data_IF_093344013274
#
_entry.id   IF_093344013274
#
_cell.length_a   1.000
_cell.length_b   1.000
_cell.length_c   1.000
_cell.angle_alpha   90.00
_cell.angle_beta   90.00
_cell.angle_gamma   90.00
#
_symmetry.space_group_name_H-M   'P 1'
#
loop_
_entity.id
_entity.type
_entity.pdbx_description
1 polymer ?
#
# COMPACT_ATOMS: atom_id res chain seq x y z
N UNK A 1 24.18 77.30 -33.53
CA UNK A 1 25.06 76.40 -32.86
C UNK A 1 24.03 75.69 -31.54
N UNK A 2 23.71 74.27 -31.67
CA UNK A 2 24.14 73.73 -31.12
C UNK A 2 23.94 73.34 -29.26
N UNK A 3 23.09 71.93 -29.97
CA UNK A 3 23.24 71.19 -28.56
C UNK A 3 23.13 71.24 -27.00
N UNK A 4 22.06 71.12 -26.46
CA UNK A 4 21.95 70.71 -25.18
C UNK A 4 21.46 69.13 -24.85
N UNK A 5 22.17 68.23 -24.92
CA UNK A 5 22.02 66.54 -24.61
C UNK A 5 22.13 66.56 -23.43
N UNK A 6 20.61 65.93 -23.51
CA UNK A 6 20.19 64.56 -22.33
C UNK A 6 21.10 64.36 -21.11
N UNK A 7 21.42 64.78 -19.72
CA UNK A 7 21.97 63.50 -18.74
C UNK A 7 20.71 62.67 -17.98
N UNK A 8 19.78 62.81 -19.04
CA UNK A 8 19.24 61.63 -17.58
C UNK A 8 18.98 60.15 -17.98
N UNK A 9 19.82 59.91 -18.88
CA UNK A 9 19.53 58.18 -19.19
C UNK A 9 20.87 57.85 -18.66
N UNK A 10 22.02 58.52 -18.23
CA UNK A 10 23.42 57.79 -17.56
C UNK A 10 23.09 57.85 -16.18
N UNK A 11 22.31 58.74 -15.94
CA UNK A 11 21.64 58.89 -14.10
C UNK A 11 20.72 57.51 -13.84
N UNK A 12 20.25 57.24 -15.08
CA UNK A 12 19.38 55.91 -14.68
C UNK A 12 19.83 54.99 -14.91
N UNK A 13 20.81 54.77 -15.71
CA UNK A 13 21.69 53.14 -15.94
C UNK A 13 22.82 52.96 -14.72
N UNK A 14 23.14 53.80 -14.25
CA UNK A 14 23.85 54.24 -12.61
C UNK A 14 23.02 53.69 -11.46
N UNK A 15 22.07 54.14 -11.95
CA UNK A 15 20.78 53.57 -10.27
C UNK A 15 20.77 52.36 -10.53
N UNK A 16 20.44 52.03 -11.88
CA UNK A 16 19.86 50.57 -12.24
C UNK A 16 20.99 49.72 -11.93
N UNK A 17 22.13 50.00 -12.51
CA UNK A 17 23.37 49.35 -11.81
C UNK A 17 23.70 49.01 -10.39
N UNK A 18 23.53 50.40 -10.01
CA UNK A 18 23.64 50.23 -8.69
C UNK A 18 23.01 49.32 -7.62
N UNK A 19 21.94 49.30 -8.21
CA UNK A 19 20.84 48.68 -7.32
C UNK A 19 20.67 47.16 -7.62
N UNK A 20 21.14 46.93 -8.79
CA UNK A 20 21.62 45.27 -8.88
C UNK A 20 22.66 45.00 -8.61
N UNK A 21 23.72 45.84 -8.47
CA UNK A 21 24.75 45.69 -7.77
C UNK A 21 24.53 45.48 -6.38
N UNK A 22 23.88 46.53 -5.30
CA UNK A 22 23.63 46.23 -4.20
C UNK A 22 22.36 45.21 -3.96
N UNK A 23 21.17 44.67 -4.86
CA UNK A 23 21.04 43.52 -4.25
C UNK A 23 21.79 42.23 -4.50
N UNK A 24 23.05 42.20 -5.46
CA UNK A 24 23.45 41.23 -5.60
C UNK A 24 24.84 41.04 -4.30
N UNK A 25 25.09 42.29 -3.83
CA UNK A 25 26.09 42.04 -2.74
C UNK A 25 25.11 42.23 -1.45
N UNK A 26 24.04 42.28 -1.23
CA UNK A 26 23.01 41.81 -0.51
C UNK A 26 22.69 40.39 -0.39
N UNK A 27 22.43 39.73 -0.99
CA UNK A 27 22.23 38.48 -1.36
C UNK A 27 23.71 37.50 -1.33
N UNK A 28 24.76 38.11 -1.15
CA UNK A 28 26.26 37.46 -1.11
C UNK A 28 26.43 37.75 0.88
N UNK A 29 25.35 38.31 1.20
CA UNK A 29 25.91 38.76 2.55
C UNK A 29 24.37 38.13 3.42
N UNK A 30 23.72 37.20 3.26
CA UNK A 30 22.87 36.25 3.69
C UNK A 30 23.71 35.54 4.19
N UNK A 31 23.61 36.10 6.46
CA UNK A 31 23.96 34.76 7.58
C UNK A 31 23.38 33.22 6.91
N UNK A 32 24.03 32.62 7.03
CA UNK A 32 23.59 30.54 6.97
C UNK A 32 22.42 30.44 7.81
N UNK A 33 21.79 31.72 8.60
CA UNK A 33 20.54 31.16 9.60
C UNK A 33 19.15 31.83 8.43
N UNK A 34 19.41 31.97 7.33
CA UNK A 34 18.24 32.80 7.31
C UNK A 34 17.72 31.67 5.24
N UNK A 35 19.19 31.07 5.18
CA UNK A 35 19.24 30.23 4.15
C UNK A 35 17.48 29.19 4.12
N UNK A 36 16.97 28.79 3.09
CA UNK A 36 16.05 27.87 2.86
C UNK A 36 16.51 26.55 2.88
N UNK A 37 16.41 25.08 3.34
CA UNK A 37 17.11 23.89 3.12
C UNK A 37 18.03 23.75 1.92
N UNK A 38 16.83 23.79 0.82
CA UNK A 38 17.11 23.76 -0.39
C UNK A 38 18.26 24.37 -0.97
N UNK A 39 18.28 25.71 -0.78
CA UNK A 39 19.30 27.24 -0.75
C UNK A 39 20.55 26.52 0.12
N UNK A 40 20.68 25.80 1.04
CA UNK A 40 21.73 25.32 1.50
C UNK A 40 22.49 23.83 0.89
N UNK A 41 21.71 22.93 0.73
CA UNK A 41 21.79 22.17 -0.54
C UNK A 41 22.79 22.50 -1.58
N UNK A 42 22.54 23.85 -2.03
CA UNK A 42 22.65 24.00 -3.72
C UNK A 42 24.12 24.84 -3.33
N UNK A 43 24.33 25.29 -2.11
CA UNK A 43 25.77 25.91 -1.80
C UNK A 43 26.35 25.26 -1.31
N UNK A 44 26.02 23.95 -0.65
CA UNK A 44 26.65 22.67 -0.17
C UNK A 44 27.15 21.73 -1.44
N UNK A 45 26.70 21.71 -2.47
CA UNK A 45 26.74 21.39 -3.74
C UNK A 45 27.87 22.07 -4.71
N UNK A 46 28.18 22.87 -4.66
CA UNK A 46 29.34 23.74 -4.92
C UNK A 46 30.44 23.86 -4.06
N UNK A 47 30.96 23.34 -3.04
CA UNK A 47 31.83 22.77 -1.75
C UNK A 47 32.95 21.44 -3.00
N UNK A 48 33.68 22.43 -2.92
CA UNK A 48 35.45 21.68 -3.15
C UNK A 48 35.42 20.01 -3.20
N UNK A 49 34.85 19.83 -1.88
CA UNK A 49 34.84 18.93 -1.51
C UNK A 49 33.38 17.67 -2.30
N UNK A 50 32.48 18.52 -2.00
CA UNK A 50 31.59 18.02 -2.30
C UNK A 50 31.40 17.61 -3.99
N UNK A 51 32.43 18.47 -4.87
CA UNK A 51 32.59 18.12 -6.35
C UNK A 51 33.47 16.62 -6.45
N UNK A 52 34.33 17.23 -5.60
CA UNK A 52 34.92 16.07 -5.74
C UNK A 52 35.04 14.04 -5.25
N UNK A 53 33.67 14.10 -4.30
CA UNK A 53 33.07 13.27 -4.38
C UNK A 53 31.85 13.00 -5.41
N UNK A 54 31.56 13.65 -5.55
CA UNK A 54 30.69 13.95 -6.85
C UNK A 54 30.83 12.97 -8.38
N UNK A 55 32.56 13.36 -8.78
CA UNK A 55 33.07 12.85 -9.49
C UNK A 55 33.72 11.77 -9.11
N UNK A 56 34.17 10.91 -8.00
CA UNK A 56 34.31 9.78 -7.10
C UNK A 56 33.09 9.10 -7.59
N UNK A 57 32.09 9.55 -7.22
CA UNK A 57 30.63 8.86 -7.29
C UNK A 57 30.41 8.42 -8.83
N UNK A 58 30.87 9.33 -9.85
CA UNK A 58 30.68 9.35 -11.04
C UNK A 58 31.44 8.28 -11.47
N UNK A 59 32.91 8.23 -11.39
CA UNK A 59 33.91 7.31 -11.66
C UNK A 59 33.68 5.62 -11.11
N UNK A 60 33.22 5.80 -10.02
CA UNK A 60 32.64 4.41 -9.61
C UNK A 60 31.50 3.63 -9.41
N UNK A 61 30.69 4.80 -10.68
CA UNK A 61 29.30 3.78 -11.05
C UNK A 61 29.41 2.79 -11.56
N UNK A 62 28.60 1.81 -11.74
CA UNK A 62 28.25 0.70 -12.50
C UNK A 62 28.05 1.11 -13.74
N UNK A 63 28.82 0.66 -15.20
CA UNK A 63 28.46 0.95 -16.48
C UNK A 63 27.26 0.24 -16.88
N UNK A 64 26.52 -0.89 -16.02
CA UNK A 64 25.42 -1.43 -16.66
C UNK A 64 24.41 -0.97 -15.72
N UNK A 65 23.29 -0.44 -16.42
CA UNK A 65 21.62 -0.29 -15.94
C UNK A 65 21.46 -2.17 -15.58
N UNK A 66 21.13 -2.06 -14.38
CA UNK A 66 20.63 -3.31 -13.91
C UNK A 66 19.14 -3.58 -14.75
N UNK A 67 18.88 -5.39 -15.18
CA UNK A 67 18.11 -5.75 -15.90
C UNK A 67 16.72 -5.49 -15.20
N UNK A 68 16.81 -5.29 -13.99
CA UNK A 68 15.02 -4.86 -13.26
C UNK A 68 15.41 -3.28 -13.64
N UNK A 69 15.84 -2.34 -13.50
CA UNK A 69 15.48 -0.69 -13.84
C UNK A 69 15.74 -0.91 -15.34
N UNK A 70 15.81 -1.63 -16.07
CA UNK A 70 15.36 -1.69 -17.94
C UNK A 70 13.96 -1.88 -17.82
N UNK A 71 13.45 -3.32 -16.82
CA UNK A 71 12.30 -3.73 -16.90
C UNK A 71 10.77 -2.20 -16.13
N UNK A 72 11.93 -1.58 -15.21
CA UNK A 72 11.38 -0.52 -14.85
C UNK A 72 10.69 0.26 -15.49
N UNK A 73 11.97 0.97 -16.37
CA UNK A 73 11.69 2.19 -17.48
C UNK A 73 10.66 1.59 -18.53
N UNK A 74 10.50 0.33 -18.88
CA UNK A 74 9.57 0.39 -19.67
C UNK A 74 8.26 0.27 -19.33
N UNK A 75 8.09 -0.33 -18.14
CA UNK A 75 6.81 -0.03 -17.36
C UNK A 75 6.13 0.98 -16.83
N UNK A 76 7.45 1.79 -16.77
CA UNK A 76 6.83 3.29 -15.73
C UNK A 76 7.37 4.47 -17.15
N UNK A 77 7.12 4.68 -17.62
CA UNK A 77 8.36 5.44 -18.87
C UNK A 77 7.51 7.04 -18.55
N UNK A 78 6.78 7.34 -17.98
CA UNK A 78 5.94 9.04 -17.78
C UNK A 78 6.55 8.95 -16.62
N UNK A 79 5.71 10.38 -16.72
CA UNK A 79 5.35 11.18 -15.45
C UNK A 79 4.95 10.30 -14.02
N UNK A 80 4.81 11.06 -12.63
CA UNK A 80 4.98 10.21 -11.52
C UNK A 80 3.47 10.16 -11.29
N UNK A 81 2.73 10.64 -11.73
CA UNK A 81 1.09 10.78 -12.11
C UNK A 81 0.38 9.64 -13.10
N UNK A 82 1.04 9.88 -14.25
CA UNK A 82 0.65 8.78 -15.11
C UNK A 82 1.10 7.18 -14.24
N UNK A 83 2.20 7.12 -14.18
CA UNK A 83 3.04 5.50 -13.82
C UNK A 83 2.57 5.33 -12.66
N UNK A 84 1.65 5.99 -11.17
CA UNK A 84 1.12 6.08 -10.75
C UNK A 84 -0.34 5.13 -10.95
N UNK A 85 -1.03 5.70 -12.18
CA UNK A 85 -2.47 5.57 -12.51
C UNK A 85 -1.79 3.95 -13.55
N UNK A 86 -1.07 4.48 -14.11
CA UNK A 86 -0.38 3.02 -14.65
C UNK A 86 0.17 1.70 -13.62
N UNK A 87 0.30 1.91 -12.73
CA UNK A 87 0.48 0.73 -11.50
C UNK A 87 -1.14 0.55 -10.86
N UNK A 88 -1.49 0.97 -11.28
CA UNK A 88 -3.53 1.20 -9.95
C UNK A 88 -3.48 0.23 -11.15
N UNK A 89 -3.49 0.54 -12.90
CA UNK A 89 -4.08 -0.51 -13.69
C UNK A 89 -3.42 -1.86 -13.54
N UNK A 90 -2.39 -1.74 -13.32
CA UNK A 90 -1.71 -3.56 -13.18
C UNK A 90 -1.85 -4.05 -11.66
N UNK A 91 -2.04 -3.60 -10.69
CA UNK A 91 -2.54 -3.87 -9.45
C UNK A 91 -4.11 -4.37 -9.62
N UNK A 92 -4.49 -3.50 -9.72
CA UNK A 92 -5.90 -3.87 -10.12
C UNK A 92 -6.57 -4.49 -11.59
N UNK A 93 -6.05 -5.00 -12.58
CA UNK A 93 -6.40 -5.36 -13.07
C UNK A 93 -6.31 -7.24 -13.54
N UNK A 94 -4.88 -7.55 -13.57
CA UNK A 94 -4.30 -8.82 -13.86
C UNK A 94 -4.62 -9.92 -12.51
N UNK A 95 -4.74 -9.05 -11.12
CA UNK A 95 -5.90 -10.01 -10.48
C UNK A 95 -7.06 -10.16 -10.52
N UNK A 96 -7.95 -9.24 -10.61
CA UNK A 96 -9.50 -9.20 -10.79
C UNK A 96 -9.51 -10.32 -12.44
N UNK A 97 -8.49 -10.19 -13.27
CA UNK A 97 -8.57 -11.28 -14.60
C UNK A 97 -8.63 -12.62 -14.14
N UNK A 98 -7.76 -13.27 -13.04
CA UNK A 98 -6.98 -14.12 -12.70
C UNK A 98 -8.16 -14.91 -11.56
N UNK A 99 -9.20 -13.98 -11.11
CA UNK A 99 -10.25 -14.65 -10.45
C UNK A 99 -11.54 -15.65 -11.75
N UNK A 100 -10.89 -15.45 -12.92
CA UNK A 100 -11.60 -15.78 -13.87
C UNK A 100 -11.30 -16.94 -14.12
N UNK A 101 -10.25 -17.70 -14.07
CA UNK A 101 -9.29 -18.14 -14.05
C UNK A 101 -8.92 -19.58 -13.04
N UNK A 102 -9.51 -18.68 -11.78
CA UNK A 102 -9.19 -19.59 -10.80
C UNK A 102 -10.27 -20.71 -10.38
N UNK A 103 -9.45 -22.28 -9.99
CA UNK A 103 -10.95 -22.72 -9.64
C UNK A 103 -11.41 -22.24 -8.17
N UNK A 104 -12.43 -22.72 -7.80
CA UNK A 104 -13.60 -22.49 -6.81
C UNK A 104 -13.13 -23.02 -5.99
N UNK A 105 -12.48 -24.45 -6.10
CA UNK A 105 -11.75 -25.08 -5.21
C UNK A 105 -10.08 -25.35 -4.97
N UNK A 106 -9.48 -24.07 -4.09
CA UNK A 106 -8.15 -23.75 -3.52
C UNK A 106 -7.86 -24.03 -2.63
N UNK A 107 -6.78 -24.87 -2.75
CA UNK A 107 -6.22 -25.86 -1.11
C UNK A 107 -5.40 -24.47 -0.35
N UNK A 108 -6.12 -24.42 0.64
CA UNK A 108 -5.44 -23.47 1.85
C UNK A 108 -4.39 -23.69 1.99
N UNK A 109 -3.71 -24.91 2.07
CA UNK A 109 -2.20 -25.28 1.90
C UNK A 109 -1.33 -23.59 0.98
N UNK A 110 -1.80 -24.16 -0.31
CA UNK A 110 -1.48 -23.15 -0.97
C UNK A 110 -1.63 -21.16 -0.96
N UNK A 111 -2.25 -21.05 -0.51
CA UNK A 111 -2.72 -19.98 -0.12
C UNK A 111 -2.12 -19.21 0.94
N UNK A 112 -1.82 -20.18 1.70
CA UNK A 112 -0.90 -20.33 3.17
C UNK A 112 0.49 -19.67 2.65
N UNK A 113 1.03 -20.21 1.70
CA UNK A 113 2.51 -20.13 1.17
C UNK A 113 2.51 -18.58 -0.18
N UNK A 114 1.30 -18.40 -0.31
CA UNK A 114 1.23 -17.61 -1.59
C UNK A 114 1.17 -15.76 -0.67
N UNK A 115 0.12 -16.36 0.64
CA UNK A 115 0.29 -14.86 1.53
C UNK A 115 1.28 -14.58 2.38
N UNK A 116 2.20 -15.76 2.78
CA UNK A 116 3.50 -15.85 3.38
C UNK A 116 4.55 -14.74 2.26
N UNK A 117 4.49 -15.43 0.95
CA UNK A 117 5.28 -14.39 0.12
C UNK A 117 4.94 -13.02 0.34
N UNK A 118 3.80 -12.60 -0.08
CA UNK A 118 3.16 -11.44 -0.08
C UNK A 118 3.70 -10.29 0.85
N UNK A 119 3.78 -11.50 2.37
CA UNK A 119 4.07 -10.40 3.31
C UNK A 119 5.53 -9.99 3.23
N UNK A 120 6.58 -11.16 2.63
CA UNK A 120 7.83 -10.83 2.90
C UNK A 120 8.12 -9.62 1.52
N UNK A 121 7.57 -9.56 0.42
CA UNK A 121 7.44 -8.88 -0.07
C UNK A 121 6.95 -7.71 -0.20
N UNK A 122 5.94 -7.06 1.04
CA UNK A 122 5.07 -5.74 1.45
C UNK A 122 6.09 -5.73 2.38
N UNK A 123 7.06 -6.51 3.25
CA UNK A 123 7.27 -5.73 4.50
C UNK A 123 8.45 -5.65 4.19
N UNK A 124 9.01 -6.17 2.91
CA UNK A 124 10.50 -5.96 2.12
C UNK A 124 10.63 -4.93 1.84
N UNK A 125 9.58 -3.69 0.73
CA UNK A 125 9.31 -3.14 0.19
C UNK A 125 9.29 -2.21 1.48
N UNK A 126 8.39 -2.20 2.16
CA UNK A 126 8.16 -1.21 3.79
C UNK A 126 9.81 -0.80 4.40
N UNK A 127 9.84 -1.88 4.46
CA UNK A 127 11.53 -1.92 5.48
C UNK A 127 12.78 -0.94 4.90
N UNK A 128 13.32 -1.83 3.56
CA UNK A 128 14.05 -1.79 2.87
C UNK A 128 14.01 -0.47 1.65
N UNK A 129 12.95 -0.18 1.48
CA UNK A 129 12.56 1.28 0.51
C UNK A 129 12.02 2.27 1.04
N UNK A 130 11.11 1.96 1.55
CA UNK A 130 9.81 3.10 1.86
C UNK A 130 10.30 3.81 3.05
N UNK A 131 10.51 2.87 4.64
CA UNK A 131 10.88 3.73 5.74
C UNK A 131 12.58 4.52 5.29
N UNK A 132 13.47 3.92 4.87
CA UNK A 132 14.79 4.62 4.34
C UNK A 132 14.67 5.59 3.41
N UNK A 133 13.62 6.06 2.45
CA UNK A 133 13.32 6.71 1.45
C UNK A 133 12.65 8.45 2.70
N UNK A 134 11.75 7.72 3.57
CA UNK A 134 10.82 8.50 4.11
C UNK A 134 11.60 9.62 5.29
N UNK A 135 13.06 9.20 5.77
CA UNK A 135 13.78 9.35 6.20
C UNK A 135 15.21 10.23 5.83
N UNK A 136 15.54 9.74 4.66
CA UNK A 136 17.05 9.83 4.14
C UNK A 136 16.47 10.39 2.75
N UNK A 137 15.54 10.26 2.06
CA UNK A 137 15.21 10.16 0.97
C UNK A 137 15.90 9.92 -0.04
N UNK A 138 15.26 9.70 -1.79
CA UNK A 138 16.41 9.41 -2.53
C UNK A 138 17.87 9.83 -2.73
N UNK A 139 19.28 8.67 -2.81
CA UNK A 139 20.03 8.61 -3.34
C UNK A 139 20.25 9.18 -5.48
N UNK A 140 20.64 10.53 -5.28
CA UNK A 140 20.94 9.94 -6.55
C UNK A 140 21.99 9.79 -7.43
N UNK A 141 22.22 9.49 -8.43
CA UNK A 141 23.17 8.75 -9.27
C UNK A 141 24.10 9.08 -9.49
N UNK A 142 24.45 10.62 -9.45
CA UNK A 142 24.81 11.42 -10.01
C UNK A 142 26.03 12.58 -9.15
N UNK A 143 25.25 12.62 -7.97
CA UNK A 143 25.78 13.83 -6.54
C UNK A 143 24.97 12.43 -5.40
N UNK A 144 26.64 13.62 -4.63
CA UNK A 144 26.21 13.12 -2.92
C UNK A 144 25.29 13.95 -2.29
N UNK A 145 24.09 13.16 -1.84
CA UNK A 145 23.28 13.70 -0.78
C UNK A 145 23.47 13.82 0.06
N UNK A 146 23.20 15.18 0.99
CA UNK A 146 23.40 15.38 2.68
C UNK A 146 22.30 15.54 2.57
N UNK A 147 21.86 14.63 4.18
CA UNK A 147 20.82 14.94 4.84
C UNK A 147 20.63 16.15 5.96
N UNK A 148 20.13 17.46 5.60
CA UNK A 148 20.18 17.98 7.06
C UNK A 148 18.94 17.15 7.79
N UNK A 149 19.74 17.15 9.10
CA UNK A 149 18.80 16.31 10.19
C UNK A 149 18.26 17.46 11.10
N UNK A 150 16.76 17.69 11.15
CA UNK A 150 15.63 18.20 11.26
C UNK A 150 15.00 17.32 12.77
N UNK A 151 14.85 17.68 13.73
CA UNK A 151 14.62 16.31 14.48
C UNK A 151 12.96 16.73 14.49
N UNK A 152 12.27 17.44 14.60
CA UNK A 152 11.21 17.75 14.30
C UNK A 152 10.48 17.00 13.07
N UNK A 153 11.30 17.40 12.14
CA UNK A 153 11.00 16.92 10.80
C UNK A 153 10.68 15.11 11.36
N UNK A 154 11.50 14.83 11.60
CA UNK A 154 11.90 13.20 11.85
C UNK A 154 10.29 12.93 12.95
N UNK A 155 10.58 13.52 13.90
CA UNK A 155 8.82 13.42 14.71
C UNK A 155 7.74 13.64 13.98
N UNK A 156 7.50 14.24 13.32
CA UNK A 156 6.34 14.39 12.25
C UNK A 156 6.05 13.25 11.21
N UNK A 157 7.56 12.83 9.97
CA UNK A 157 7.19 11.52 9.41
C UNK A 157 6.85 10.12 10.79
N UNK A 158 7.36 10.02 11.52
CA UNK A 158 7.09 9.49 12.09
C UNK A 158 5.70 8.94 12.92
N UNK A 159 5.47 10.23 13.05
CA UNK A 159 3.52 10.54 13.44
C UNK A 159 2.78 10.21 12.12
N UNK A 160 3.33 10.36 10.74
CA UNK A 160 2.63 10.12 9.99
C UNK A 160 2.39 8.38 9.46
N UNK A 161 3.99 7.64 10.12
CA UNK A 161 3.60 6.68 9.93
C UNK A 161 2.76 5.91 10.65
N UNK A 162 2.73 6.35 12.47
CA UNK A 162 1.82 5.93 13.29
C UNK A 162 0.73 6.07 12.98
N UNK A 163 0.22 7.35 12.43
CA UNK A 163 -1.47 7.97 11.80
C UNK A 163 -1.91 6.95 10.98
N UNK A 164 -0.92 6.77 10.33
CA UNK A 164 -1.17 5.43 9.05
C UNK A 164 -1.56 4.42 9.56
N UNK A 165 -0.67 3.58 10.53
CA UNK A 165 -0.84 2.14 11.00
C UNK A 165 -2.29 2.17 12.04
N UNK A 166 -2.43 3.79 12.40
CA UNK A 166 -3.66 2.99 13.35
C UNK A 166 -4.79 3.43 12.78
N UNK A 167 -4.74 4.23 12.08
CA UNK A 167 -5.77 4.68 10.67
C UNK A 167 -6.29 2.94 10.58
N UNK A 168 -5.38 2.09 10.01
CA UNK A 168 -6.15 0.43 10.17
C UNK A 168 -6.53 0.09 11.27
N UNK A 169 -5.63 0.11 12.26
CA UNK A 169 -6.17 -0.72 13.83
C UNK A 169 -7.18 -0.15 13.21
N UNK A 170 -7.93 1.12 13.56
CA UNK A 170 -9.47 1.95 13.63
C UNK A 170 -10.35 1.23 12.49
N UNK A 171 -9.62 1.20 11.59
CA UNK A 171 -10.72 0.56 10.38
C UNK A 171 -11.31 -0.64 10.89
N UNK A 172 -10.13 -1.91 11.13
CA UNK A 172 -9.99 -3.83 11.71
C UNK A 172 -11.24 -3.48 12.66
N UNK A 173 -11.01 -2.41 13.65
CA UNK A 173 -11.96 -2.44 14.65
C UNK A 173 -12.84 -2.15 14.28
N UNK A 174 -13.28 -1.27 13.86
CA UNK A 174 -14.42 -0.96 13.51
C UNK A 174 -15.68 -1.88 13.09
N UNK A 175 -15.12 -2.72 11.66
CA UNK A 175 -15.65 -3.76 11.10
C UNK A 175 -15.82 -4.81 12.03
N UNK A 176 -14.91 -4.95 13.24
CA UNK A 176 -15.07 -5.84 14.09
C UNK A 176 -16.59 -5.64 14.97
N UNK A 177 -16.84 -4.49 15.44
CA UNK A 177 -17.75 -3.33 15.82
C UNK A 177 -19.06 -4.17 15.20
N UNK A 178 -18.66 -3.48 13.53
CA UNK A 178 -19.98 -4.06 12.85
C UNK A 178 -20.02 -5.22 12.76
N UNK A 179 -19.11 -6.31 13.05
CA UNK A 179 -20.04 -7.29 12.50
C UNK A 179 -20.35 -7.99 13.86
N UNK A 180 -20.54 -7.89 14.90
CA UNK A 180 -21.14 -7.94 16.28
C UNK A 180 -20.16 -8.49 17.03
N UNK A 181 -18.98 -8.96 16.99
CA UNK A 181 -17.92 -9.55 18.01
C UNK A 181 -18.17 -11.06 18.48
N UNK A 182 -18.84 -11.15 17.46
CA UNK A 182 -18.83 -12.70 17.68
C UNK A 182 -18.15 -13.31 16.29
N UNK A 183 -16.93 -13.06 15.81
CA UNK A 183 -16.26 -13.45 14.41
C UNK A 183 -14.50 -12.71 15.14
N UNK A 184 -14.51 -13.34 16.12
CA UNK A 184 -13.12 -13.74 16.22
C UNK A 184 -12.52 -14.62 15.41
N UNK A 185 -11.56 -13.71 14.88
CA UNK A 185 -10.49 -13.66 13.86
C UNK A 185 -11.43 -14.27 12.51
N UNK A 186 -10.76 -13.04 11.44
CA UNK A 186 -11.53 -13.04 9.78
C UNK A 186 -10.66 -11.93 9.20
N UNK A 187 -9.43 -12.38 8.47
CA UNK A 187 -8.74 -11.83 7.58
C UNK A 187 -8.22 -13.34 6.41
N UNK A 188 -8.76 -14.06 7.24
CA UNK A 188 -8.13 -15.19 6.36
C UNK A 188 -9.01 -16.75 7.23
N UNK A 189 -10.27 -17.02 6.98
CA UNK A 189 -10.72 -18.72 7.42
C UNK A 189 -11.39 -19.45 6.46
N UNK A 190 -10.25 -20.23 5.97
CA UNK A 190 -10.46 -21.68 5.82
C UNK A 190 -10.63 -22.50 6.87
N UNK A 191 -11.81 -23.07 7.06
CA UNK A 191 -11.94 -24.26 7.86
C UNK A 191 -13.53 -24.76 7.92
N UNK A 192 -13.43 -25.31 7.24
CA UNK A 192 -14.50 -26.66 7.25
C UNK A 192 -14.63 -27.40 8.62
N UNK A 193 -15.99 -27.11 9.26
CA UNK A 193 -16.07 -28.16 10.12
C UNK A 193 -17.94 -28.78 9.63
N UNK A 194 -17.69 -30.05 8.97
CA UNK A 194 -18.94 -30.78 8.84
C UNK A 194 -18.68 -31.75 10.34
N UNK A 195 -19.70 -31.04 11.31
CA UNK A 195 -20.41 -32.01 12.61
C UNK A 195 -21.31 -32.83 12.10
N UNK A 196 -20.72 -33.65 11.84
CA UNK A 196 -21.51 -35.02 11.96
C UNK A 196 -22.23 -35.80 12.96
N UNK A 197 -23.55 -35.21 12.91
CA UNK A 197 -24.36 -35.16 13.93
C UNK A 197 -24.85 -37.05 13.72
N UNK A 198 -23.04 -37.74 14.53
CA UNK A 198 -23.87 -39.37 15.30
C UNK A 198 -24.10 -38.73 16.63
N UNK A 199 -24.96 -39.37 16.81
CA UNK A 199 -25.59 -39.67 18.38
C UNK A 199 -26.50 -40.54 18.73
N UNK A 200 -25.87 -41.70 18.82
CA UNK A 200 -27.12 -42.92 19.49
C UNK A 200 -26.35 -43.19 20.66
N UNK A 201 -27.50 -43.74 21.57
CA UNK A 201 -27.45 -44.53 22.91
C UNK A 201 -26.64 -43.84 23.92
N UNK A 202 -27.29 -43.95 25.42
CA UNK A 202 -28.00 -44.35 26.20
C UNK A 202 -28.97 -44.00 27.32
N UNK A 203 -29.73 -44.79 28.02
CA UNK A 203 -29.91 -44.34 28.96
C UNK A 203 -31.05 -44.14 29.94
N UNK A 204 -32.80 -44.61 29.70
CA UNK A 204 -33.78 -44.90 30.65
C UNK A 204 -35.03 -43.80 31.10
N UNK A 205 -35.65 -43.53 31.70
CA UNK A 205 -37.06 -44.63 31.32
C UNK A 205 -38.58 -44.47 31.02
N UNK A 206 -39.26 -45.62 30.96
CA UNK A 206 -40.46 -45.67 31.64
C UNK A 206 -41.87 -44.34 30.90
N UNK A 207 -42.41 -45.06 30.08
CA UNK A 207 -44.06 -45.65 29.83
C UNK A 207 -44.50 -45.77 28.54
N UNK A 208 -44.87 -46.92 28.17
CA UNK A 208 -45.90 -47.82 27.39
C UNK A 208 -47.40 -46.36 27.27
N UNK A 209 -48.11 -46.01 26.31
CA UNK A 209 -49.16 -48.00 25.21
C UNK A 209 -49.03 -48.06 23.82
N UNK A 210 -48.82 -49.32 23.27
CA UNK A 210 -49.22 -50.26 22.49
C UNK A 210 -50.55 -49.64 21.70
N UNK A 211 -50.26 -49.58 20.22
CA UNK A 211 -51.14 -49.69 19.28
C UNK A 211 -50.88 -50.11 17.76
N UNK A 212 -51.10 -51.34 17.28
CA UNK A 212 -51.25 -51.99 15.92
C UNK A 212 -51.01 -50.85 14.29
N UNK A 213 -50.67 -52.47 13.63
CA UNK A 213 -51.13 -52.37 12.76
C UNK A 213 -51.06 -51.86 10.63
N UNK A 214 -49.83 -52.50 9.90
CA UNK A 214 -50.09 -52.51 8.32
C UNK A 214 -50.81 -51.65 7.99
N UNK A 215 -49.95 -50.99 6.78
CA UNK A 215 -50.17 -51.57 5.23
C UNK A 215 -49.45 -50.80 4.32
N UNK A 216 -49.14 -51.48 3.51
CA UNK A 216 -48.68 -51.64 2.39
C UNK A 216 -47.43 -50.46 1.51
N UNK A 217 -46.57 -50.22 1.30
CA UNK A 217 -46.08 -49.96 -0.40
C UNK A 217 -47.19 -50.09 -1.63
N UNK A 218 -47.05 -49.13 -2.21
CA UNK A 218 -46.85 -48.76 -3.61
C UNK A 218 -47.24 -47.07 -3.78
N UNK A 219 -46.37 -46.30 -4.39
CA UNK A 219 -46.25 -44.87 -5.26
C UNK A 219 -44.86 -45.03 -5.50
N UNK A 220 -44.80 -45.06 -6.71
CA UNK A 220 -43.36 -44.39 -7.76
C UNK A 220 -43.59 -43.03 -7.11
N UNK A 221 -42.83 -42.15 -7.18
CA UNK A 221 -43.01 -40.90 -7.06
C UNK A 221 -41.57 -40.59 -7.23
N UNK A 222 -41.40 -40.06 -9.19
CA UNK A 222 -40.39 -38.88 -9.55
C UNK A 222 -39.56 -38.62 -8.52
N UNK A 223 -38.05 -38.57 -8.89
CA UNK A 223 -37.05 -37.88 -8.09
C UNK A 223 -37.06 -36.92 -8.85
N UNK A 224 -37.62 -36.09 -8.43
CA UNK A 224 -37.29 -34.25 -8.40
C UNK A 224 -36.20 -33.62 -7.65
N UNK A 225 -35.11 -33.32 -8.03
CA UNK A 225 -33.87 -33.18 -7.44
C UNK A 225 -34.37 -31.61 -7.04
N UNK A 226 -34.98 -31.77 -6.04
CA UNK A 226 -35.07 -30.51 -5.46
C UNK A 226 -33.18 -30.06 -5.19
N UNK A 227 -32.73 -29.23 -5.37
CA UNK A 227 -31.42 -28.68 -5.46
C UNK A 227 -31.84 -27.66 -3.80
N UNK A 228 -32.07 -28.46 -2.75
CA UNK A 228 -31.83 -27.69 -1.35
C UNK A 228 -31.04 -26.20 -1.65
N UNK A 229 -31.80 -25.06 -1.53
CA UNK A 229 -31.16 -23.38 -2.05
C UNK A 229 -30.41 -24.06 -0.25
N UNK A 230 -29.25 -23.95 0.00
CA UNK A 230 -28.46 -24.29 1.16
C UNK A 230 -28.95 -22.30 1.61
N UNK A 231 -29.95 -22.24 2.77
CA UNK A 231 -30.68 -21.35 3.49
C UNK A 231 -28.89 -20.95 4.27
N UNK A 232 -28.50 -19.44 3.40
CA UNK A 232 -27.04 -19.11 3.85
C UNK A 232 -27.71 -18.18 5.01
N UNK A 233 -27.27 -18.17 6.16
CA UNK A 233 -27.32 -17.71 7.36
C UNK A 233 -27.19 -15.48 7.09
N UNK A 234 -27.82 -15.11 7.22
CA UNK A 234 -27.43 -13.60 7.47
C UNK A 234 -26.40 -12.87 7.99
N UNK A 235 -25.73 -13.55 9.14
CA UNK A 235 -24.44 -13.35 9.77
C UNK A 235 -23.25 -13.21 8.40
N UNK A 236 -23.57 -14.72 7.57
CA UNK A 236 -22.71 -14.87 6.64
C UNK A 236 -22.41 -13.50 5.44
N UNK A 237 -23.64 -13.59 4.96
CA UNK A 237 -24.30 -12.59 4.06
C UNK A 237 -23.87 -11.14 4.47
N UNK A 238 -24.00 -10.63 5.94
CA UNK A 238 -23.62 -9.25 6.63
C UNK A 238 -22.19 -9.44 6.27
N UNK A 239 -21.50 -10.86 6.75
CA UNK A 239 -19.57 -10.78 6.58
C UNK A 239 -19.08 -10.43 5.06
N UNK A 240 -19.67 -10.83 4.43
CA UNK A 240 -18.98 -10.88 2.80
C UNK A 240 -19.52 -9.31 2.96
N UNK A 241 -20.62 -8.75 2.86
CA UNK A 241 -20.61 -7.21 2.50
C UNK A 241 -20.01 -6.07 3.60
N UNK A 242 -19.12 -6.66 4.49
CA UNK A 242 -18.01 -6.12 5.40
C UNK A 242 -16.75 -6.02 4.85
N UNK A 243 -17.22 -7.34 4.50
CA UNK A 243 -15.30 -7.52 3.46
C UNK A 243 -14.99 -6.60 2.40
N UNK A 244 -16.46 -6.47 1.19
CA UNK A 244 -16.36 -5.48 0.09
C UNK A 244 -15.72 -4.33 0.57
N UNK A 245 -16.55 -3.74 1.74
CA UNK A 245 -15.75 -2.38 2.64
C UNK A 245 -14.30 -2.54 2.97
N UNK A 246 -14.49 -3.39 3.45
CA UNK A 246 -12.88 -3.51 3.83
C UNK A 246 -11.81 -3.42 3.09
N UNK A 247 -11.96 -4.25 1.85
CA UNK A 247 -11.65 -4.01 0.50
C UNK A 247 -11.56 -3.54 -0.23
N UNK A 248 -12.44 -2.25 -0.54
CA UNK A 248 -12.39 -1.33 -0.72
C UNK A 248 -11.63 0.03 -0.27
N UNK A 249 -11.41 -0.06 1.11
CA UNK A 249 -11.11 0.54 1.95
C UNK A 249 -9.10 0.59 1.82
N UNK A 250 -9.07 -0.57 1.79
CA UNK A 250 -7.97 -1.05 1.65
C UNK A 250 -7.24 -0.76 0.22
N UNK A 251 -7.89 -0.69 -0.73
CA UNK A 251 -7.43 -0.50 -2.41
C UNK A 251 -7.12 1.07 -2.41
N UNK A 252 -8.12 1.80 -1.60
CA UNK A 252 -7.66 3.08 -1.63
C UNK A 252 -6.57 3.03 -1.18
N UNK A 253 -5.85 2.80 0.12
CA UNK A 253 -4.61 2.73 0.44
C UNK A 253 -3.69 2.63 -0.19
N UNK A 254 -4.05 1.15 -1.10
CA UNK A 254 -2.73 0.93 -1.85
C UNK A 254 -2.73 2.27 -3.26
N UNK A 255 -3.54 2.39 -3.82
CA UNK A 255 -3.76 3.65 -4.37
C UNK A 255 -3.30 4.93 -4.40
N UNK A 256 -3.10 5.36 -2.81
CA UNK A 256 -2.63 6.28 -2.10
C UNK A 256 -0.55 6.22 -1.90
N UNK A 257 -0.38 4.65 -2.03
CA UNK A 257 0.71 4.24 -2.01
C UNK A 257 1.25 4.06 -3.25
N UNK A 258 0.70 4.08 -4.46
CA UNK A 258 1.21 4.14 -5.57
C UNK A 258 1.80 5.59 -6.09
N UNK A 259 0.86 6.09 -5.64
CA UNK A 259 1.24 7.73 -5.97
C UNK A 259 1.87 8.27 -5.47
N UNK A 260 2.52 8.15 -3.83
CA UNK A 260 3.20 8.84 -2.92
C UNK A 260 4.79 8.15 -3.31
N UNK A 261 4.57 6.74 -3.30
CA UNK A 261 6.07 6.48 -4.44
C UNK A 261 6.42 6.72 -5.51
N UNK A 262 5.43 6.59 -6.55
CA UNK A 262 6.06 7.52 -7.37
C UNK A 262 5.86 8.85 -7.64
N UNK A 263 5.76 9.69 -6.64
CA UNK A 263 5.97 11.43 -6.46
C UNK A 263 7.65 11.10 -5.66
N UNK A 264 8.01 10.40 -4.93
CA UNK A 264 9.15 10.47 -4.42
C UNK A 264 10.39 9.67 -5.01
N UNK A 265 10.14 8.33 -5.82
CA UNK A 265 10.51 8.33 -6.75
C UNK A 265 10.61 6.98 -7.83
N UNK A 266 10.80 6.95 -9.08
CA UNK A 266 10.70 6.09 -10.13
C UNK A 266 10.98 4.83 -9.69
N UNK A 267 12.23 4.56 -8.92
CA UNK A 267 12.61 3.22 -8.20
C UNK A 267 11.27 2.61 -6.97
N UNK A 268 11.48 3.85 -6.29
CA UNK A 268 10.50 3.35 -5.04
C UNK A 268 8.85 3.13 -5.30
N UNK A 269 8.29 3.92 -6.45
CA UNK A 269 7.15 3.82 -7.53
C UNK A 269 7.06 2.56 -7.99
N UNK A 270 8.28 1.83 -8.17
CA UNK A 270 8.02 0.41 -9.37
C UNK A 270 8.21 -0.43 -8.12
N UNK A 271 9.08 -0.50 -7.42
CA UNK A 271 9.20 -1.32 -6.31
C UNK A 271 7.65 -1.66 -5.19
N UNK A 272 7.27 -0.34 -5.04
CA UNK A 272 5.83 -0.89 -4.19
C UNK A 272 5.08 -1.20 -5.31
N UNK A 273 4.77 -0.93 -6.84
CA UNK A 273 3.92 -1.73 -7.43
C UNK A 273 4.43 -3.06 -7.48
N UNK A 274 5.42 -3.81 -7.56
CA UNK A 274 5.60 -5.29 -7.45
C UNK A 274 5.10 -5.98 -5.90
N UNK A 275 5.46 -5.09 -5.14
CA UNK A 275 4.79 -5.78 -3.57
C UNK A 275 3.26 -5.68 -3.39
N UNK A 276 3.01 -4.81 -3.75
CA UNK A 276 1.41 -4.42 -4.03
C UNK A 276 0.75 -5.19 -4.89
N UNK A 277 1.08 -5.75 -5.78
CA UNK A 277 0.97 -6.65 -7.19
C UNK A 277 1.05 -7.82 -6.37
N UNK A 278 2.13 -8.08 -5.68
CA UNK A 278 2.29 -9.74 -5.16
C UNK A 278 1.41 -10.03 -4.06
N UNK A 279 0.92 -8.96 -3.15
CA UNK A 279 0.03 -9.15 -2.02
C UNK A 279 -1.85 -8.87 -2.33
N UNK A 280 -1.94 -8.31 -3.62
CA UNK A 280 -3.21 -8.02 -4.04
C UNK A 280 -3.75 -9.65 -4.66
N UNK A 281 -2.97 -10.35 -5.11
CA UNK A 281 -3.64 -11.85 -5.51
C UNK A 281 -3.88 -12.74 -4.32
N UNK A 282 -2.96 -13.01 -3.24
CA UNK A 282 -3.59 -13.96 -2.33
C UNK A 282 -4.73 -12.77 -1.55
N UNK A 283 -4.77 -11.95 -1.38
CA UNK A 283 -6.36 -11.11 -1.07
C UNK A 283 -7.44 -11.42 -1.95
N UNK A 284 -7.45 -11.40 -3.25
CA UNK A 284 -8.58 -10.80 -4.04
C UNK A 284 -9.15 -12.71 -3.81
N UNK A 285 -7.87 -13.61 -4.31
CA UNK A 285 -8.42 -14.94 -3.96
C UNK A 285 -9.16 -15.33 -2.91
N UNK A 286 -8.71 -14.66 -1.36
CA UNK A 286 -9.45 -14.94 -0.28
C UNK A 286 -10.54 -14.43 -0.61
N UNK A 287 -10.94 -13.16 -0.81
CA UNK A 287 -12.15 -12.44 -0.66
C UNK A 287 -13.20 -12.90 -1.59
N UNK A 288 -12.53 -13.52 -2.94
CA UNK A 288 -13.56 -13.75 -4.01
C UNK A 288 -14.08 -15.67 -2.98
N UNK A 289 -13.35 -16.36 -2.45
CA UNK A 289 -13.68 -17.38 -1.72
C UNK A 289 -14.95 -17.03 -0.46
N UNK A 290 -14.55 -15.78 -0.09
CA UNK A 290 -15.32 -15.71 1.23
C UNK A 290 -16.47 -14.92 0.31
N UNK A 291 -17.00 -14.56 -0.52
CA UNK A 291 -17.72 -13.85 -1.35
C UNK A 291 -18.64 -15.11 -2.15
N UNK A 292 -18.22 -15.94 -2.84
CA UNK A 292 -19.23 -17.28 -2.82
C UNK A 292 -19.88 -18.18 -1.28
N UNK A 293 -19.22 -18.06 -0.56
CA UNK A 293 -19.48 -18.78 0.50
C UNK A 293 -20.40 -18.12 1.37
N UNK A 294 -20.44 -16.60 1.05
CA UNK A 294 -21.21 -15.41 1.62
C UNK A 294 -23.06 -15.49 0.51
N UNK A 295 -22.70 -16.52 -0.50
CA UNK A 295 -23.93 -16.74 -1.17
C UNK A 295 -23.74 -16.22 -2.82
N UNK A 296 -23.01 -15.54 -3.18
CA UNK A 296 -22.41 -14.45 -4.16
C UNK A 296 -22.34 -15.55 -5.45
N UNK A 297 -22.69 -15.20 -7.03
CA UNK A 297 -22.54 -16.32 -7.52
C UNK A 297 -21.22 -15.55 -8.53
N UNK A 298 -20.59 -16.78 -8.90
CA UNK A 298 -19.03 -16.31 -9.72
C UNK A 298 -19.24 -15.04 -10.51
N UNK A 299 -20.17 -14.48 -10.95
CA UNK A 299 -20.36 -13.70 -11.78
C UNK A 299 -20.75 -12.44 -10.79
N UNK A 300 -21.31 -12.54 -9.43
CA UNK A 300 -21.59 -11.32 -8.92
C UNK A 300 -20.37 -11.50 -7.69
N UNK A 301 -19.58 -11.86 -7.57
CA UNK A 301 -18.07 -12.25 -6.75
C UNK A 301 -16.99 -11.29 -7.46
N UNK A 302 -16.72 -11.83 -8.62
CA UNK A 302 -15.60 -11.08 -9.83
C UNK A 302 -16.60 -9.65 -10.01
N UNK A 303 -17.91 -9.45 -9.86
CA UNK A 303 -18.12 -8.12 -10.35
C UNK A 303 -17.89 -7.23 -9.30
N UNK A 304 -17.86 -7.38 -8.20
CA UNK A 304 -17.87 -6.91 -6.52
C UNK A 304 -16.44 -6.82 -6.44
N UNK A 305 -15.42 -7.53 -6.73
CA UNK A 305 -14.08 -7.14 -6.53
C UNK A 305 -13.66 -5.96 -7.43
N UNK A 306 -14.50 -6.05 -8.89
CA UNK A 306 -14.05 -5.00 -9.80
C UNK A 306 -14.37 -3.40 -9.18
N UNK A 307 -15.71 -3.94 -8.61
CA UNK A 307 -15.84 -2.63 -8.04
C UNK A 307 -14.82 -1.80 -6.78
N UNK A 308 -14.35 -2.76 -5.87
CA UNK A 308 -13.77 -2.69 -4.95
C UNK A 308 -12.20 -2.29 -5.77
N UNK A 309 -12.35 -2.49 -6.68
CA UNK A 309 -10.61 -2.34 -7.66
C UNK A 309 -10.53 -0.68 -8.18
N UNK A 310 -12.08 -0.09 -7.80
CA UNK A 310 -12.07 1.61 -8.01
C UNK A 310 -11.71 2.05 -7.06
N UNK A 311 -11.87 2.06 -6.45
CA UNK A 311 -11.10 2.06 -4.48
C UNK A 311 -9.34 2.54 -4.71
N UNK A 312 -9.12 1.58 -5.60
CA UNK A 312 -7.47 2.03 -5.74
C UNK A 312 -7.21 2.65 -6.75
N UNK A 313 -8.13 2.92 -8.00
CA UNK A 313 -8.32 4.20 -8.26
C UNK A 313 -8.28 5.55 -8.12
N UNK A 314 -9.52 6.06 -6.82
CA UNK A 314 -9.74 6.80 -6.26
C UNK A 314 -8.70 6.98 -5.37
N UNK A 315 -7.79 6.35 -4.54
CA UNK A 315 -6.91 6.53 -3.54
C UNK A 315 -6.20 7.18 -4.48
N UNK A 316 -5.62 6.39 -5.87
CA UNK A 316 -4.56 7.26 -6.46
C UNK A 316 -4.17 8.69 -7.14
N UNK A 317 -5.90 8.51 -7.42
CA UNK A 317 -6.21 10.06 -7.68
C UNK A 317 -6.26 11.67 -6.78
N UNK A 318 -6.52 10.51 -5.63
CA UNK A 318 -6.68 11.37 -3.94
C UNK A 318 -5.39 11.61 -3.51
N UNK A 319 -3.99 10.84 -3.94
CA UNK A 319 -3.39 11.10 -3.84
C UNK A 319 -1.91 11.81 -4.74
N UNK A 320 -2.57 11.78 -5.94
CA UNK A 320 -2.13 12.43 -7.08
C UNK A 320 -2.47 14.47 -6.50
N UNK A 321 -3.45 14.15 -6.34
CA UNK A 321 -4.20 15.70 -5.99
C UNK A 321 -3.40 16.50 -4.60
N UNK A 322 -3.02 15.88 -3.93
CA UNK A 322 -2.54 15.54 -2.60
C UNK A 322 -1.25 16.20 -2.64
N UNK A 323 -0.43 15.32 -4.09
CA UNK A 323 1.10 15.86 -4.05
C UNK A 323 1.08 16.96 -4.93
N UNK A 324 0.53 17.54 -5.97
CA UNK A 324 0.42 18.29 -6.73
C UNK A 324 -0.39 19.55 -6.36
N UNK A 325 -1.12 19.41 -5.45
CA UNK A 325 -2.07 20.43 -4.56
C UNK A 325 -1.36 20.94 -2.95
N UNK A 326 -1.09 19.99 -2.69
CA UNK A 326 -0.71 19.66 -1.27
C UNK A 326 0.55 20.32 -0.29
N UNK A 327 1.46 21.14 -1.70
CA UNK A 327 2.87 21.92 -1.73
C UNK A 327 1.99 23.26 -1.99
N UNK A 328 1.08 23.51 -2.75
CA UNK A 328 0.66 25.29 -3.45
C UNK A 328 -0.23 25.37 -2.71
N UNK A 329 0.77 25.76 -1.41
CA UNK A 329 -0.25 27.09 -0.83
C UNK A 329 0.01 28.52 -1.84
N UNK A 330 -1.12 28.76 -2.85
CA UNK A 330 -0.25 30.51 -3.62
C UNK A 330 0.76 31.03 -3.26
N UNK A 331 1.72 31.59 -4.32
CA UNK A 331 2.98 32.22 -4.42
C UNK A 331 2.20 33.78 -4.64
N UNK A 332 1.49 34.14 -3.59
CA UNK A 332 0.78 35.87 -3.78
C UNK A 332 1.89 36.00 -2.65
N UNK A 333 2.98 35.82 -1.99
CA UNK A 333 3.53 36.96 -1.00
C UNK A 333 5.00 36.08 -0.99
N UNK A 334 6.38 36.70 -0.86
CA UNK A 334 7.32 36.41 -0.76
C UNK A 334 7.63 35.48 0.37
N UNK A 335 7.17 35.38 1.00
CA UNK A 335 7.28 34.55 1.96
C UNK A 335 6.84 33.09 2.09
N UNK A 336 8.56 32.09 2.29
CA UNK A 336 8.17 31.12 1.96
C UNK A 336 7.00 30.13 3.15
N UNK A 337 6.15 29.32 2.24
CA UNK A 337 5.32 28.77 2.85
C UNK A 337 5.60 27.66 4.32
N UNK A 338 5.11 28.25 5.25
CA UNK A 338 5.54 27.60 6.71
C UNK A 338 5.16 25.97 6.88
N UNK A 339 6.61 25.43 6.24
CA UNK A 339 5.71 24.12 6.75
C UNK A 339 5.53 23.85 7.49
N UNK A 340 4.99 22.36 7.66
CA UNK A 340 4.27 21.61 8.90
C UNK A 340 4.85 21.97 10.64
N UNK A 341 4.34 22.71 11.34
CA UNK A 341 4.93 22.95 12.33
C UNK A 341 6.13 23.35 12.28
N UNK A 342 6.23 24.37 11.79
CA UNK A 342 7.79 25.19 11.40
C UNK A 342 8.77 24.03 11.27
N UNK A 343 8.73 22.98 10.59
CA UNK A 343 9.57 21.84 9.72
C UNK A 343 9.17 22.61 8.29
N UNK A 344 10.26 21.89 7.34
CA UNK A 344 10.25 22.23 6.12
C UNK A 344 9.27 20.95 5.56
N UNK A 345 8.67 20.48 5.83
CA UNK A 345 7.41 19.33 5.75
C UNK A 345 6.38 19.81 4.67
N UNK A 346 5.45 19.05 4.04
CA UNK A 346 4.07 19.87 2.88
C UNK A 346 3.78 18.70 3.40
N UNK A 347 1.96 18.89 3.08
CA UNK A 347 1.33 18.02 3.11
C UNK A 347 1.50 16.83 2.11
N UNK A 348 1.57 16.73 1.35
CA UNK A 348 2.16 15.63 0.22
C UNK A 348 3.59 14.68 1.04
N UNK A 349 4.35 15.31 1.42
CA UNK A 349 5.53 14.42 2.33
C UNK A 349 4.99 13.93 3.41
N UNK A 350 3.81 13.94 4.05
CA UNK A 350 2.71 12.87 4.62
C UNK A 350 2.36 12.22 4.35
N UNK A 351 1.93 11.73 3.20
CA UNK A 351 1.25 11.00 2.20
C UNK A 351 2.20 9.56 2.78
N UNK A 352 3.62 9.36 2.05
CA UNK A 352 4.37 8.61 1.78
C UNK A 352 4.03 7.76 3.27
N UNK A 353 4.78 8.30 4.15
CA UNK A 353 5.25 8.43 5.95
C UNK A 353 3.36 7.32 6.34
N UNK A 354 2.16 8.17 5.71
CA UNK A 354 1.07 7.37 6.08
C UNK A 354 0.79 6.38 5.79
N UNK A 355 1.26 5.89 4.71
CA UNK A 355 1.02 4.91 3.52
C UNK A 355 2.02 3.04 3.98
N UNK A 356 3.46 4.14 4.28
CA UNK A 356 4.25 3.35 5.08
C UNK A 356 3.35 2.46 6.45
N UNK A 357 3.09 3.33 7.29
CA UNK A 357 2.41 2.79 8.00
C UNK A 357 1.12 2.07 7.97
N UNK A 358 0.07 2.25 7.33
CA UNK A 358 -0.66 1.21 6.78
C UNK A 358 -0.02 -0.17 6.13
N UNK A 359 1.12 -0.28 5.37
CA UNK A 359 1.44 -1.60 5.26
C UNK A 359 2.44 -2.47 6.34
N UNK A 360 2.48 -1.55 6.90
CA UNK A 360 3.32 -2.38 8.37
C UNK A 360 2.00 -2.81 8.93
N UNK A 361 1.04 -2.41 9.09
CA UNK A 361 0.08 -2.76 9.78
C UNK A 361 -0.65 -3.64 9.12
N UNK A 362 -1.12 -3.91 7.54
CA UNK A 362 -1.62 -4.99 6.39
C UNK A 362 -0.39 -6.09 7.43
N UNK A 363 1.30 -5.85 6.59
CA UNK A 363 2.01 -6.97 6.61
C UNK A 363 2.23 -7.75 8.17
N UNK A 364 1.68 -7.09 9.49
CA UNK A 364 2.34 -7.43 10.45
C UNK A 364 0.95 -7.90 11.30
N UNK A 365 0.18 -7.05 11.49
CA UNK A 365 -0.93 -7.03 12.55
C UNK A 365 -2.20 -7.97 11.52
N UNK A 366 -1.90 -7.81 10.37
CA UNK A 366 -3.61 -8.94 9.12
C UNK A 366 -3.17 -10.38 9.38
N UNK A 367 -1.86 -9.95 8.62
CA UNK A 367 -1.20 -11.29 8.24
C UNK A 367 -1.02 -11.90 8.87
N UNK A 368 0.62 -11.39 9.86
CA UNK A 368 1.26 -12.90 10.56
C UNK A 368 0.79 -13.35 11.28
N UNK A 369 -0.21 -12.97 11.86
CA UNK A 369 -1.39 -13.97 13.11
C UNK A 369 -1.74 -15.30 12.08
N UNK A 370 -1.99 -15.10 11.21
CA UNK A 370 -2.77 -16.58 10.13
C UNK A 370 -0.99 -17.05 10.28
N UNK A 371 -0.22 -16.92 9.72
CA UNK A 371 0.97 -17.65 9.36
C UNK A 371 1.69 -18.55 11.14
N UNK A 372 1.14 -17.75 11.75
CA UNK A 372 1.47 -18.37 13.51
C UNK A 372 -0.21 -18.95 13.73
N UNK A 373 -1.04 -19.83 12.61
CA UNK A 373 -1.92 -20.56 13.22
C UNK A 373 -1.23 -21.94 12.94
N UNK A 374 -1.61 -23.08 14.01
CA UNK A 374 -1.17 -24.83 13.75
C UNK A 374 -2.00 -25.29 13.95
N UNK A 375 -1.62 -26.45 12.99
CA UNK A 375 -2.67 -27.71 13.13
C UNK A 375 -2.11 -28.37 14.29
N UNK A 376 -3.11 -29.96 14.57
CA UNK A 376 -2.18 -30.49 16.16
C UNK A 376 -1.15 -31.57 15.25
N UNK A 377 -1.12 -31.56 13.89
CA UNK A 377 0.57 -32.81 13.35
C UNK A 377 1.34 -31.77 13.35
N UNK A 378 2.29 -32.21 14.24
CA UNK A 378 3.56 -31.34 14.36
C UNK A 378 4.50 -31.68 13.14
N UNK A 379 4.59 -32.92 12.39
CA UNK A 379 5.28 -32.60 11.52
C UNK A 379 5.11 -32.14 10.00
N UNK A 380 3.83 -32.44 9.88
CA UNK A 380 3.28 -31.35 8.73
C UNK A 380 3.22 -29.37 9.07
N UNK A 381 3.43 -29.20 9.88
CA UNK A 381 3.33 -27.38 10.95
C UNK A 381 5.14 -27.54 10.31
N UNK A 382 5.56 -28.16 10.59
CA UNK A 382 6.93 -27.65 10.35
C UNK A 382 7.84 -27.78 9.32
N UNK A 383 7.07 -28.69 8.74
CA UNK A 383 7.75 -28.28 7.03
C UNK A 383 6.39 -27.45 6.41
N UNK A 384 5.02 -26.94 6.60
CA UNK A 384 4.49 -25.59 6.66
C UNK A 384 5.36 -24.19 6.94
N UNK A 385 6.00 -24.29 7.82
CA UNK A 385 6.88 -23.12 8.52
C UNK A 385 8.11 -23.15 7.74
N UNK A 386 8.52 -23.63 7.48
CA UNK A 386 10.01 -23.78 7.19
C UNK A 386 9.48 -23.80 5.47
N UNK A 387 8.12 -24.05 4.78
CA UNK A 387 7.85 -23.28 3.26
C UNK A 387 7.44 -22.27 3.63
N UNK A 388 6.90 -21.68 4.54
CA UNK A 388 6.52 -20.40 5.08
C UNK A 388 7.60 -19.16 4.99
N UNK A 389 8.54 -19.79 5.92
CA UNK A 389 9.47 -18.57 6.13
C UNK A 389 10.47 -18.86 4.63
N UNK A 390 10.81 -19.96 4.08
CA UNK A 390 11.27 -19.70 2.55
C UNK A 390 10.49 -18.69 1.73
N UNK A 391 9.35 -19.28 1.85
CA UNK A 391 8.59 -17.59 0.45
C UNK A 391 8.39 -16.94 1.36
N UNK A 392 8.39 -16.01 2.13
CA UNK A 392 8.49 -14.68 3.04
C UNK A 392 9.96 -14.04 2.63
N UNK A 393 11.23 -15.01 2.83
CA UNK A 393 12.48 -14.44 2.74
C UNK A 393 12.93 -14.27 0.87
N UNK A 394 11.90 -15.58 0.01
CA UNK A 394 12.16 -15.05 -1.07
C UNK A 394 11.15 -13.90 -1.45
N UNK A 395 9.89 -13.62 -0.89
CA UNK A 395 9.33 -12.21 -1.01
C UNK A 395 10.22 -11.05 -1.02
N UNK A 396 10.76 -11.30 0.38
CA UNK A 396 11.38 -9.84 0.68
C UNK A 396 12.64 -9.82 -0.33
N UNK A 397 13.84 -10.45 -0.22
CA UNK A 397 14.43 -10.93 -1.28
C UNK A 397 14.42 -10.73 -3.04
N UNK A 398 13.22 -10.67 -3.62
CA UNK A 398 12.39 -9.96 -4.73
C UNK A 398 13.14 -7.99 -4.63
N UNK A 399 12.73 -7.53 -3.08
CA UNK A 399 12.46 -6.45 -2.90
C UNK A 399 13.91 -5.74 -2.52
N UNK A 400 15.46 -6.71 -2.58
CA UNK A 400 16.77 -6.59 -2.12
C UNK A 400 17.23 -5.96 -4.10
N UNK A 401 16.52 -6.46 -5.06
CA UNK A 401 16.98 -6.39 -6.30
C UNK A 401 16.77 -5.14 -7.39
#
# INVERSE_FOLDING_TARGET
>A
MASRFFPSRRTGIALVAGCLLFSALAAANVGPGELSVGQIEEQLQSCPLVESLNEHKRATRPESTSLTSKIFAVLFPSTPAVNALLATLYISGPPNFLLALCPPNIDPSSLSVMVAFAVGGLLGDTLFHLLPEIFVGEASPDHVSFVMVEPNKNLLLGLGIMVGFFTFVAMDKALRIATGGEGGHDHSHSHAHTESIDAVTSGAESKKPSGELKKRKSAAKESSEVVSEKEINPSVKLGGYLNLIADFTHNITDGLALSSSFYASPTIGATTTVAVFFHEIPHEVGDFALLIQSGFSKRKAMGAQFVTAIGAFLGTIIGIAVQEFGGNGTMLDDTEPAGLLGTSLTWGDMLLPFTAGTFLYVGTVAVIPELLETGKDKGIEVRKTITQFLAVALGAGIMLA
#
